data_IF_119087030021
#
_entry.id   IF_119087030021
#
_cell.length_a   1.000
_cell.length_b   1.000
_cell.length_c   1.000
_cell.angle_alpha   90.00
_cell.angle_beta   90.00
_cell.angle_gamma   90.00
#
_symmetry.space_group_name_H-M   'P 1'
#
loop_
_entity.id
_entity.type
_entity.pdbx_description
1 polymer ?
#
# COMPACT_ATOMS: atom_id res chain seq x y z
N UNK A 1 -8.97 -16.27 -9.32
CA UNK A 1 -8.84 -15.21 -8.19
C UNK A 1 -7.35 -14.41 -8.79
N UNK A 2 -7.08 -13.70 -8.94
CA UNK A 2 -5.89 -12.84 -9.50
C UNK A 2 -5.31 -11.98 -8.25
N UNK A 3 -3.95 -12.19 -8.47
CA UNK A 3 -3.27 -11.35 -7.47
C UNK A 3 -2.31 -10.50 -8.00
N UNK A 4 -1.97 -9.09 -7.70
CA UNK A 4 -1.00 -8.49 -8.84
C UNK A 4 -0.19 -7.07 -7.71
N UNK A 5 0.75 -7.19 -7.85
CA UNK A 5 1.75 -6.15 -6.84
C UNK A 5 2.14 -5.47 -7.73
N UNK A 6 2.40 -4.38 -7.82
CA UNK A 6 3.36 -3.96 -8.68
C UNK A 6 4.07 -2.46 -8.23
N UNK A 7 5.29 -2.51 -8.27
CA UNK A 7 6.45 -1.34 -7.82
C UNK A 7 6.75 -0.25 -8.79
N UNK A 8 6.20 1.09 -8.84
CA UNK A 8 6.44 1.89 -9.58
C UNK A 8 7.20 2.97 -8.98
N UNK A 9 8.66 3.53 -10.13
CA UNK A 9 9.39 4.70 -9.87
C UNK A 9 8.41 6.57 -10.32
N UNK A 10 7.43 6.10 -11.04
CA UNK A 10 6.67 7.10 -11.10
C UNK A 10 5.27 7.88 -10.67
N UNK A 11 4.81 9.34 -10.81
CA UNK A 11 3.44 8.99 -10.00
C UNK A 11 2.36 8.12 -10.75
N UNK A 12 1.42 7.61 -10.09
CA UNK A 12 0.17 7.09 -10.60
C UNK A 12 -1.20 8.14 -10.44
N UNK A 13 -1.60 7.60 -11.18
CA UNK A 13 -3.35 7.97 -10.92
C UNK A 13 -4.16 7.05 -10.55
N UNK A 14 -5.02 7.10 -9.18
CA UNK A 14 -5.34 5.93 -8.37
C UNK A 14 -7.44 5.93 -8.82
N UNK A 15 -7.37 6.61 -9.59
CA UNK A 15 -8.78 6.89 -10.42
C UNK A 15 -9.05 6.04 -11.48
N UNK A 16 -7.82 5.84 -12.50
CA UNK A 16 -6.80 5.31 -13.14
C UNK A 16 -6.93 3.89 -12.78
N UNK A 17 -6.70 3.35 -11.54
CA UNK A 17 -6.16 1.80 -11.15
C UNK A 17 -7.54 1.59 -10.87
N UNK A 18 -8.08 2.18 -9.95
CA UNK A 18 -9.41 1.74 -10.01
C UNK A 18 -10.38 1.65 -11.49
N UNK A 19 -10.13 2.11 -12.20
CA UNK A 19 -10.82 1.81 -13.82
C UNK A 19 -10.36 0.76 -13.82
N UNK A 20 -9.69 0.79 -14.49
CA UNK A 20 -8.61 -0.78 -15.06
C UNK A 20 -9.23 -1.82 -13.82
N UNK A 21 -9.45 -2.08 -12.49
CA UNK A 21 -9.34 -2.92 -11.33
C UNK A 21 -11.00 -3.38 -11.71
N UNK A 22 -11.95 -2.26 -11.75
CA UNK A 22 -13.61 -2.37 -12.01
C UNK A 22 -13.32 -2.95 -13.38
N UNK A 23 -12.74 -2.80 -14.45
CA UNK A 23 -13.03 -3.25 -15.62
C UNK A 23 -13.48 -4.86 -15.93
N UNK A 24 -14.39 -5.02 -16.64
CA UNK A 24 -15.08 -6.12 -17.10
C UNK A 24 -15.67 -7.23 -16.10
N UNK A 25 -15.52 -7.15 -14.68
CA UNK A 25 -15.77 -7.45 -13.49
C UNK A 25 -16.99 -8.06 -13.85
N UNK A 26 -17.78 -9.77 -13.28
CA UNK A 26 -18.78 -9.80 -13.04
C UNK A 26 -18.44 -11.08 -11.90
N UNK A 27 -19.46 -10.75 -10.87
CA UNK A 27 -20.18 -11.82 -9.73
C UNK A 27 -19.63 -11.12 -8.44
N UNK A 28 -18.62 -10.49 -8.38
CA UNK A 28 -18.07 -9.34 -7.20
C UNK A 28 -19.32 -8.32 -6.64
N UNK A 29 -19.72 -8.62 -5.49
CA UNK A 29 -20.63 -7.82 -4.59
C UNK A 29 -20.21 -6.31 -4.01
N UNK A 30 -18.94 -6.89 -4.08
CA UNK A 30 -17.90 -5.77 -3.35
C UNK A 30 -16.65 -5.16 -3.81
N UNK A 31 -16.05 -3.91 -4.18
CA UNK A 31 -15.05 -3.29 -4.33
C UNK A 31 -14.39 -2.73 -2.93
N UNK A 32 -13.39 -2.50 -2.51
CA UNK A 32 -12.73 -1.54 -1.50
C UNK A 32 -11.49 -1.16 -1.79
N UNK A 33 -10.84 -0.03 -1.83
CA UNK A 33 -9.54 0.90 -2.29
C UNK A 33 -9.50 0.95 -0.85
N UNK A 34 -8.01 1.40 -1.09
CA UNK A 34 -7.11 2.24 -0.26
C UNK A 34 -6.22 3.05 -0.98
N UNK A 35 -5.58 4.70 -0.71
CA UNK A 35 -4.98 5.59 -1.70
C UNK A 35 -4.35 6.04 -0.25
N UNK A 36 -2.92 6.01 -0.29
CA UNK A 36 -2.35 6.65 0.77
C UNK A 36 -1.21 7.67 -0.19
N UNK A 37 -1.61 9.19 0.34
CA UNK A 37 -1.06 10.18 -0.27
C UNK A 37 0.24 10.54 0.94
N UNK A 38 0.81 11.03 0.37
CA UNK A 38 2.05 12.04 0.94
C UNK A 38 1.63 13.19 1.85
N UNK A 39 2.47 13.46 2.72
CA UNK A 39 1.70 14.59 3.87
C UNK A 39 2.75 15.25 3.50
N UNK A 40 2.52 16.80 3.80
CA UNK A 40 3.63 17.85 4.05
C UNK A 40 3.67 18.64 5.46
N UNK A 41 3.51 17.37 6.18
CA UNK A 41 3.91 17.33 7.64
C UNK A 41 4.40 15.90 7.99
N UNK A 42 5.21 15.92 9.21
CA UNK A 42 5.28 14.79 10.15
C UNK A 42 5.46 15.26 11.51
N UNK A 43 5.70 14.03 12.31
CA UNK A 43 5.66 14.75 13.97
C UNK A 43 6.45 15.47 14.04
N UNK A 44 7.86 15.67 13.57
CA UNK A 44 8.76 16.53 13.34
C UNK A 44 8.66 18.33 12.58
N UNK A 45 7.92 18.04 12.22
CA UNK A 45 7.77 19.22 11.64
C UNK A 45 7.23 19.07 10.47
N UNK A 46 7.40 20.31 9.08
CA UNK A 46 7.18 20.21 7.61
C UNK A 46 8.09 18.98 6.76
N UNK A 47 7.72 18.62 5.92
CA UNK A 47 7.72 17.90 4.63
C UNK A 47 7.78 17.91 3.64
N UNK A 48 9.27 18.38 3.07
CA UNK A 48 9.18 18.84 1.72
C UNK A 48 8.25 17.74 0.54
N UNK A 49 9.32 16.44 1.10
CA UNK A 49 9.08 15.40 0.19
C UNK A 49 9.01 14.18 1.01
N UNK A 50 8.69 12.67 0.55
CA UNK A 50 9.29 11.43 0.80
C UNK A 50 10.26 10.66 -0.07
N UNK A 51 11.00 10.26 0.44
CA UNK A 51 11.99 9.39 -0.31
C UNK A 51 11.56 7.78 -0.39
N UNK A 52 11.09 7.06 -1.02
CA UNK A 52 10.78 4.95 -0.77
C UNK A 52 12.43 4.69 -1.62
N UNK A 53 13.74 4.16 -0.40
CA UNK A 53 14.62 3.65 -0.87
C UNK A 53 14.04 2.09 -1.10
N UNK A 54 14.32 0.93 -2.42
CA UNK A 54 14.53 -0.48 -2.32
C UNK A 54 15.53 -0.85 -2.67
N UNK A 55 14.96 -2.27 -2.88
CA UNK A 55 15.78 -3.32 -3.14
C UNK A 55 15.09 -4.11 -4.56
N UNK A 56 15.63 -3.78 -5.82
CA UNK A 56 15.13 -3.86 -6.87
C UNK A 56 15.32 -6.08 -6.57
N UNK A 57 13.93 -6.44 -7.06
CA UNK A 57 13.35 -7.63 -7.02
C UNK A 57 12.59 -7.90 -5.66
N UNK A 58 13.61 -7.63 -4.69
CA UNK A 58 13.27 -7.80 -2.98
C UNK A 58 12.19 -7.23 -2.74
N UNK A 59 11.74 -6.16 -3.06
CA UNK A 59 10.82 -5.12 -2.46
C UNK A 59 9.74 -5.58 -3.40
N UNK A 60 9.49 -6.41 -4.83
CA UNK A 60 8.89 -6.76 -5.67
C UNK A 60 8.65 -7.81 -4.43
N UNK A 61 9.01 -8.72 -4.27
CA UNK A 61 8.81 -9.78 -3.84
C UNK A 61 8.41 -9.80 -3.07
N UNK A 62 8.38 -9.05 -2.04
CA UNK A 62 7.92 -8.58 -0.59
C UNK A 62 6.34 -7.98 -0.49
N UNK A 63 5.92 -7.62 -1.71
CA UNK A 63 4.54 -6.58 -2.14
C UNK A 63 3.73 -8.26 -2.48
N UNK A 64 4.25 -8.94 -3.23
CA UNK A 64 3.72 -9.86 -3.90
C UNK A 64 3.36 -11.38 -2.59
N UNK A 65 4.54 -11.42 -1.85
CA UNK A 65 4.05 -11.91 -1.06
C UNK A 65 3.07 -11.63 0.25
N UNK A 66 2.81 -10.28 0.94
CA UNK A 66 1.51 -9.47 1.22
C UNK A 66 0.36 -9.61 0.66
N UNK A 67 -0.08 -9.71 -0.53
CA UNK A 67 -1.00 -9.64 -1.21
C UNK A 67 -1.15 -11.38 -1.50
N UNK A 68 -0.24 -12.31 -1.66
CA UNK A 68 -0.82 -13.71 -1.48
C UNK A 68 -0.86 -13.94 -0.45
N UNK A 69 -0.36 -13.61 0.35
CA UNK A 69 -1.12 -13.77 2.10
C UNK A 69 -2.28 -13.79 2.27
N UNK A 70 -2.82 -12.24 2.08
CA UNK A 70 -4.14 -11.88 2.06
C UNK A 70 -5.11 -12.40 1.08
N UNK A 71 -4.52 -13.20 0.05
CA UNK A 71 -5.35 -13.93 -0.94
C UNK A 71 -5.84 -15.23 -0.49
N UNK A 72 -4.74 -15.47 0.24
CA UNK A 72 -5.37 -16.81 1.22
C UNK A 72 -5.61 -17.17 2.10
N UNK A 73 -5.74 -15.61 3.34
CA UNK A 73 -6.29 -15.64 4.22
C UNK A 73 -8.23 -15.23 4.14
N UNK A 74 -8.38 -14.45 2.88
CA UNK A 74 -9.69 -13.87 3.09
C UNK A 74 -10.92 -14.86 1.73
N UNK A 75 -12.06 -14.96 1.99
CA UNK A 75 -12.90 -14.90 0.67
C UNK A 75 -13.18 -13.70 -0.13
N UNK A 76 -12.00 -13.82 -1.03
CA UNK A 76 -11.64 -12.13 -1.78
C UNK A 76 -11.25 -13.08 -2.84
N UNK A 77 -11.67 -12.06 -4.12
CA UNK A 77 -12.13 -12.66 -5.61
C UNK A 77 -10.30 -12.06 -6.57
N UNK A 78 -9.96 -11.08 -5.47
CA UNK A 78 -9.27 -10.43 -7.01
C UNK A 78 -8.39 -9.04 -5.59
N UNK A 79 -6.77 -8.82 -6.02
CA UNK A 79 -6.12 -8.11 -5.30
C UNK A 79 -5.42 -7.07 -6.15
N UNK A 80 -5.45 -5.44 -6.40
CA UNK A 80 -4.50 -5.36 -7.06
C UNK A 80 -3.59 -4.39 -5.95
N UNK A 81 -2.29 -3.92 -6.04
CA UNK A 81 -1.55 -3.38 -5.52
C UNK A 81 -0.69 -2.43 -5.87
N UNK A 82 -0.53 -1.27 -6.14
CA UNK A 82 0.32 -0.45 -6.57
C UNK A 82 0.81 0.37 -5.57
N UNK A 83 2.57 -0.07 -5.65
CA UNK A 83 3.48 1.09 -4.74
C UNK A 83 4.71 1.62 -5.38
N UNK A 84 4.66 3.04 -4.94
CA UNK A 84 5.90 4.05 -5.58
C UNK A 84 7.02 3.44 -4.72
N UNK A 85 7.96 3.45 -5.51
CA UNK A 85 9.56 3.81 -4.77
C UNK A 85 10.14 5.38 -5.67
N UNK A 86 11.45 5.84 -4.64
CA UNK A 86 11.46 6.76 -5.33
C UNK A 86 11.19 8.06 -4.96
N UNK A 87 11.40 9.13 -4.82
CA UNK A 87 10.92 10.66 -4.59
C UNK A 87 9.27 11.44 -4.92
N UNK A 88 8.60 10.97 -3.93
CA UNK A 88 7.40 11.52 -3.99
C UNK A 88 7.21 12.44 -3.03
N UNK A 89 6.24 13.96 -3.85
CA UNK A 89 5.67 15.14 -3.29
C UNK A 89 4.32 14.86 -2.18
N UNK A 90 4.16 16.06 -1.38
CA UNK A 90 2.73 16.42 -0.85
C UNK A 90 1.75 15.87 -1.58
N UNK A 91 0.67 15.51 -1.19
CA UNK A 91 -0.51 15.02 -2.24
C UNK A 91 -0.38 14.46 -3.26
N UNK A 92 0.81 13.80 -3.15
CA UNK A 92 1.07 12.30 -4.51
C UNK A 92 0.75 11.37 -3.90
N UNK A 93 0.16 10.11 -4.76
CA UNK A 93 0.23 8.81 -4.53
C UNK A 93 1.12 8.55 -4.33
N UNK A 94 1.32 7.54 -3.24
CA UNK A 94 2.69 6.67 -2.45
C UNK A 94 1.80 5.09 -3.01
N UNK A 95 0.75 5.09 -2.58
CA UNK A 95 0.27 3.61 -2.76
C UNK A 95 -1.07 3.78 -2.95
N UNK A 96 -1.56 2.55 -3.57
CA UNK A 96 -2.68 1.87 -3.99
C UNK A 96 -3.11 0.51 -3.48
N UNK A 97 -4.39 0.55 -3.12
CA UNK A 97 -4.65 -1.17 -2.97
C UNK A 97 -6.14 -0.89 -3.43
N UNK A 98 -6.56 -2.04 -4.02
CA UNK A 98 -7.97 -2.62 -4.51
C UNK A 98 -7.61 -3.98 -4.10
N UNK A 99 -8.86 -4.38 -3.18
CA UNK A 99 -9.71 -5.62 -3.10
C UNK A 99 -11.40 -5.83 -3.26
N UNK A 100 -11.14 -6.96 -3.76
CA UNK A 100 -12.89 -7.46 -4.24
C UNK A 100 -13.26 -8.56 -3.95
N UNK A 101 -14.60 -8.98 -3.54
CA UNK A 101 -14.94 -9.38 -2.84
C UNK A 101 -16.48 -10.02 -3.24
N UNK A 102 -16.90 -11.18 -2.88
CA UNK A 102 -18.86 -11.33 -3.48
C UNK A 102 -19.63 -10.85 -2.15
N UNK A 103 -18.70 -10.08 -0.72
CA UNK A 103 -19.05 -9.16 0.04
C UNK A 103 -18.12 -8.42 0.80
N UNK A 104 -18.87 -6.83 1.05
CA UNK A 104 -17.90 -6.08 1.22
C UNK A 104 -17.12 -6.72 2.80
N UNK A 105 -17.41 -7.43 3.78
CA UNK A 105 -16.94 -8.03 4.57
C UNK A 105 -15.50 -8.40 4.55
N UNK A 106 -15.34 -9.03 3.69
CA UNK A 106 -13.86 -9.86 3.33
C UNK A 106 -12.85 -8.83 2.60
N UNK A 107 -13.53 -7.92 1.42
CA UNK A 107 -12.91 -7.04 0.72
C UNK A 107 -12.53 -5.72 1.61
N UNK A 108 -13.47 -5.33 2.70
CA UNK A 108 -12.60 -4.24 3.87
C UNK A 108 -11.73 -5.02 4.83
N UNK A 109 -11.92 -6.15 5.51
CA UNK A 109 -10.61 -6.72 6.35
C UNK A 109 -9.50 -7.23 5.21
N UNK A 110 -9.52 -7.12 4.31
CA UNK A 110 -8.36 -7.87 3.35
C UNK A 110 -8.03 -6.50 3.31
N UNK A 111 -8.46 -5.44 2.76
CA UNK A 111 -7.86 -4.29 2.36
C UNK A 111 -6.92 -3.86 3.29
N UNK A 112 -7.29 -3.79 4.98
CA UNK A 112 -6.72 -3.72 5.90
C UNK A 112 -5.87 -4.04 6.61
N UNK A 113 -5.56 -5.39 6.22
CA UNK A 113 -4.48 -6.37 6.60
C UNK A 113 -3.61 -5.87 5.85
N UNK A 114 -3.96 -5.79 4.65
CA UNK A 114 -2.86 -5.19 3.43
C UNK A 114 -1.79 -3.77 3.95
N UNK A 115 -2.79 -2.82 4.47
CA UNK A 115 -2.25 -2.02 4.64
C UNK A 115 -1.28 -1.85 5.88
N UNK A 116 -1.55 -2.47 6.63
CA UNK A 116 -0.85 -3.03 8.00
C UNK A 116 0.07 -2.94 7.85
N UNK A 117 -0.11 -4.66 6.99
CA UNK A 117 1.25 -5.31 6.38
C UNK A 117 2.43 -4.68 5.39
N UNK A 118 1.58 -3.73 4.42
CA UNK A 118 2.58 -3.14 3.68
C UNK A 118 3.43 -1.77 4.70
N UNK A 119 2.66 -0.89 5.31
CA UNK A 119 3.49 -0.47 6.13
C UNK A 119 4.33 -0.75 7.17
N UNK A 120 4.99 -2.21 7.39
CA UNK A 120 5.44 -2.48 8.40
C UNK A 120 6.74 -3.34 7.70
N UNK A 121 5.80 -4.85 6.89
CA UNK A 121 6.59 -5.35 6.09
C UNK A 121 7.50 -5.37 4.91
N UNK A 122 6.86 -4.63 4.02
CA UNK A 122 7.26 -4.14 2.72
C UNK A 122 8.65 -3.68 3.12
N UNK A 123 9.30 -4.59 2.19
CA UNK A 123 11.57 -3.96 2.21
C UNK A 123 11.05 -2.76 1.50
N UNK A 124 11.36 -1.18 2.00
CA UNK A 124 11.26 -0.20 1.83
C UNK A 124 11.70 0.39 2.95
N UNK A 125 13.29 1.31 2.46
CA UNK A 125 13.70 2.25 3.45
C UNK A 125 12.79 3.79 3.20
N UNK A 126 12.11 4.05 4.04
CA UNK A 126 11.76 5.06 4.44
C UNK A 126 12.06 6.45 4.38
N UNK A 127 12.82 8.02 3.98
CA UNK A 127 13.19 8.95 3.94
C UNK A 127 11.99 10.61 3.79
N UNK A 128 12.39 11.65 4.96
CA UNK A 128 11.82 12.07 5.25
C UNK A 128 12.69 13.70 4.66
N UNK A 129 12.22 14.35 3.94
CA UNK A 129 13.09 15.55 3.35
C UNK A 129 12.46 16.63 3.23
N UNK A 130 13.07 17.66 4.54
CA UNK A 130 12.06 18.88 5.29
C UNK A 130 13.35 20.07 5.27
N UNK A 131 13.32 21.35 5.78
CA UNK A 131 13.94 22.39 5.90
C UNK A 131 15.28 22.24 6.91
N UNK A 132 15.24 21.20 7.57
CA UNK A 132 16.24 20.79 8.63
C UNK A 132 17.56 19.66 7.55
N UNK A 133 16.98 19.41 6.35
CA UNK A 133 17.66 18.05 5.87
C UNK A 133 16.63 16.90 6.17
N UNK A 134 17.66 15.61 5.96
CA UNK A 134 16.54 14.21 5.41
C UNK A 134 17.44 13.45 6.52
N UNK A 135 16.00 13.12 7.02
CA UNK A 135 15.89 12.02 7.86
C UNK A 135 15.18 10.50 7.42
N UNK A 136 15.86 8.96 7.87
CA UNK A 136 15.51 8.09 7.82
C UNK A 136 14.28 7.82 8.67
N UNK A 137 13.03 7.01 8.98
CA UNK A 137 11.96 6.95 9.10
C UNK A 137 11.95 5.53 9.32
N UNK A 138 11.50 4.91 10.63
CA UNK A 138 10.76 3.43 10.79
C UNK A 138 9.65 3.45 11.09
N UNK A 139 8.80 2.87 11.01
CA UNK A 139 7.81 1.89 11.44
C UNK A 139 7.09 2.59 12.52
N UNK A 140 6.05 3.00 12.97
CA UNK A 140 5.90 3.30 14.26
C UNK A 140 5.31 2.19 14.97
N UNK A 141 5.11 2.62 16.88
CA UNK A 141 4.36 1.32 17.45
C UNK A 141 3.01 1.35 17.23
N UNK A 142 2.63 2.14 16.88
CA UNK A 142 1.00 1.68 16.41
C UNK A 142 0.95 1.10 14.91
N UNK A 143 1.70 1.31 14.04
CA UNK A 143 1.80 0.24 12.89
C UNK A 143 2.11 -0.82 13.34
N UNK A 144 3.03 -1.23 14.51
CA UNK A 144 3.09 -2.65 14.92
C UNK A 144 1.63 -3.42 15.59
N UNK A 145 1.72 -2.02 16.24
CA UNK A 145 0.23 -2.43 16.92
C UNK A 145 -0.59 -3.12 16.01
N UNK A 146 -1.25 -2.42 15.18
CA UNK A 146 -1.50 -2.77 14.16
C UNK A 146 -1.27 -4.17 12.99
N UNK A 147 -0.49 -4.10 12.99
CA UNK A 147 -0.01 -5.22 12.50
C UNK A 147 0.10 -6.69 12.96
N UNK A 148 0.26 -6.34 14.87
CA UNK A 148 -0.11 -7.51 15.62
C UNK A 148 -1.40 -7.89 15.68
N UNK A 149 -2.35 -7.31 16.05
CA UNK A 149 -3.96 -7.91 15.42
C UNK A 149 -4.47 -8.83 14.57
N UNK A 150 -3.10 -8.94 13.64
CA UNK A 150 -3.61 -10.27 12.57
C UNK A 150 -2.59 -11.24 12.57
N UNK A 151 -2.22 -11.72 13.90
CA UNK A 151 -1.26 -12.74 14.49
C UNK A 151 -2.24 -13.57 15.18
N UNK A 152 -2.85 -14.55 14.14
CA UNK A 152 -3.94 -15.57 14.18
C UNK A 152 -3.21 -16.20 12.59
#
# INVERSE_FOLDING_TARGET
MSVSAILRSGPFRADAELGLFLGGRQGDGAVVTFVGLARDSAVDGPVSGLYLDHYPGFTERSLETIAADAARRFAISDIHVVHRCGGVRPGEAIVFVAVAAPHRRAAFEAADYLMDRLKTEAAFWKREDGPDGSRWIEPTDNDRADRARWSD
#
